data_IF_588551126708
#
_entry.id   IF_588551126708
#
_cell.length_a   1.000
_cell.length_b   1.000
_cell.length_c   1.000
_cell.angle_alpha   90.00
_cell.angle_beta   90.00
_cell.angle_gamma   90.00
#
_symmetry.space_group_name_H-M   'P 1'
#
loop_
_entity.id
_entity.type
_entity.pdbx_description
1 polymer ?
#
# COMPACT_ATOMS: atom_id res chain seq x y z
N UNK A 1 7.25 -30.37 -35.45
CA UNK A 1 6.54 -29.98 -35.39
C UNK A 1 6.19 -29.11 -33.90
N UNK A 2 7.39 -28.13 -34.06
CA UNK A 2 7.59 -27.74 -32.60
C UNK A 2 6.56 -26.76 -31.95
N UNK A 3 5.83 -27.22 -30.84
CA UNK A 3 4.55 -26.43 -30.23
C UNK A 3 5.81 -25.40 -29.31
N UNK A 4 5.65 -24.47 -30.00
CA UNK A 4 6.21 -23.30 -29.03
C UNK A 4 5.10 -22.85 -28.03
N UNK A 5 5.10 -23.53 -26.71
CA UNK A 5 4.63 -22.99 -25.47
C UNK A 5 4.33 -21.42 -25.50
N UNK A 6 3.49 -20.81 -25.95
CA UNK A 6 3.23 -19.24 -24.82
C UNK A 6 3.37 -19.41 -23.53
N UNK A 7 4.50 -18.74 -22.83
CA UNK A 7 4.83 -18.73 -21.54
C UNK A 7 3.81 -17.81 -21.30
N UNK A 8 2.65 -17.77 -21.16
CA UNK A 8 1.77 -17.04 -20.01
C UNK A 8 2.33 -15.71 -19.60
N UNK A 9 2.19 -14.96 -20.18
CA UNK A 9 3.04 -13.33 -19.72
C UNK A 9 2.16 -13.20 -18.34
N UNK A 10 3.35 -13.30 -17.30
CA UNK A 10 2.58 -13.22 -15.98
C UNK A 10 2.30 -11.63 -16.09
N UNK A 11 1.12 -11.02 -15.75
CA UNK A 11 0.73 -9.43 -15.20
C UNK A 11 1.70 -8.62 -14.08
N UNK A 12 2.43 -8.04 -13.96
CA UNK A 12 2.63 -7.54 -12.70
C UNK A 12 1.45 -7.14 -12.09
N UNK A 13 1.03 -6.67 -11.01
CA UNK A 13 0.07 -6.36 -10.34
C UNK A 13 0.75 -4.51 -9.89
N UNK A 14 0.05 -3.62 -10.35
CA UNK A 14 0.25 -2.08 -10.29
C UNK A 14 -0.89 -1.47 -9.47
N UNK A 15 -1.27 -1.65 -8.21
CA UNK A 15 -1.97 -0.97 -7.36
C UNK A 15 -1.69 0.33 -7.05
N UNK A 16 -2.60 0.95 -6.42
CA UNK A 16 -2.47 1.88 -5.71
C UNK A 16 -3.93 1.87 -4.50
N UNK A 17 -3.50 2.46 -3.31
CA UNK A 17 -4.47 3.06 -2.62
C UNK A 17 -5.14 4.77 -2.57
N UNK A 18 -6.58 4.61 -2.77
CA UNK A 18 -7.09 5.53 -2.74
C UNK A 18 -8.20 6.29 -1.45
N UNK A 19 -8.35 6.86 -0.93
CA UNK A 19 -7.75 7.35 0.69
C UNK A 19 -9.51 8.22 0.05
N UNK A 20 -10.53 7.55 0.58
CA UNK A 20 -11.90 8.47 0.49
C UNK A 20 -12.00 9.55 1.00
N UNK A 21 -10.62 10.49 2.34
CA UNK A 21 -10.99 12.01 2.66
C UNK A 21 -10.50 12.08 1.68
N UNK A 22 -9.70 12.35 0.30
CA UNK A 22 -9.19 12.85 -0.94
C UNK A 22 -10.66 13.74 -1.32
N UNK A 23 -11.42 13.02 -1.38
CA UNK A 23 -13.01 13.99 -2.21
C UNK A 23 -13.10 15.00 -1.42
N UNK A 24 -12.91 15.63 -0.53
CA UNK A 24 -12.38 16.60 0.47
C UNK A 24 -11.63 18.01 -0.05
N UNK A 25 -10.36 17.35 -0.40
CA UNK A 25 -9.42 17.88 -1.61
C UNK A 25 -9.51 18.15 -2.92
N UNK A 26 -10.74 17.93 -3.67
CA UNK A 26 -11.29 17.82 -4.89
C UNK A 26 -10.94 16.95 -5.80
N UNK A 27 -10.06 15.74 -5.16
CA UNK A 27 -9.66 14.59 -5.68
C UNK A 27 -10.36 13.63 -6.32
N UNK A 28 -10.78 13.46 -7.26
CA UNK A 28 -11.69 12.25 -7.91
C UNK A 28 -10.98 11.28 -8.30
N UNK A 29 -11.60 9.40 -8.68
CA UNK A 29 -11.51 8.55 -9.29
C UNK A 29 -11.02 8.34 -10.92
N UNK A 30 -11.78 9.20 -11.40
CA UNK A 30 -11.43 9.40 -13.12
C UNK A 30 -10.35 10.57 -12.89
N UNK A 31 -9.76 11.45 -12.10
CA UNK A 31 -8.60 11.98 -12.31
C UNK A 31 -7.24 10.60 -13.06
N UNK A 32 -7.47 9.87 -12.34
CA UNK A 32 -6.14 8.86 -12.48
C UNK A 32 -5.95 7.89 -14.13
N UNK A 33 -5.20 7.59 -14.09
CA UNK A 33 -4.47 6.70 -15.07
C UNK A 33 -4.26 5.37 -15.33
N UNK A 34 -5.71 4.79 -15.55
CA UNK A 34 -6.00 3.57 -15.27
C UNK A 34 -5.31 2.73 -16.64
N UNK A 35 -4.63 3.56 -17.88
CA UNK A 35 -3.43 2.75 -18.32
C UNK A 35 -2.42 2.04 -17.77
N UNK A 36 -2.14 2.20 -16.51
CA UNK A 36 -0.84 2.00 -15.36
C UNK A 36 -1.45 1.32 -14.35
N UNK A 37 -3.05 1.36 -13.88
CA UNK A 37 -3.27 0.69 -13.08
C UNK A 37 -4.14 -0.29 -12.67
N UNK A 38 -4.01 -1.46 -12.25
CA UNK A 38 -4.91 -2.81 -12.87
C UNK A 38 -5.81 -2.96 -11.70
N UNK A 39 -5.06 -2.71 -10.07
CA UNK A 39 -5.95 -2.63 -8.84
C UNK A 39 -6.18 -1.42 -8.23
N UNK A 40 -7.28 -1.12 -7.47
CA UNK A 40 -7.23 0.19 -6.50
C UNK A 40 -8.11 -0.15 -5.39
N UNK A 41 -7.00 -0.29 -4.19
CA UNK A 41 -7.68 -0.58 -2.59
C UNK A 41 -8.26 1.21 -2.18
N UNK A 42 -9.84 0.69 -1.73
CA UNK A 42 -10.21 1.98 -1.33
C UNK A 42 -10.16 2.25 -0.28
N UNK A 43 -9.82 3.27 0.50
CA UNK A 43 -9.52 2.90 2.10
C UNK A 43 -10.08 4.14 2.31
N UNK A 44 -10.79 4.34 3.88
CA UNK A 44 -10.75 3.23 4.67
C UNK A 44 -12.81 2.70 4.74
N UNK A 45 -12.87 1.68 4.83
CA UNK A 45 -14.06 1.10 5.75
C UNK A 45 -13.64 0.54 7.10
N UNK A 46 -14.26 0.65 8.14
CA UNK A 46 -14.03 0.50 9.43
C UNK A 46 -14.75 -0.37 10.01
N UNK A 47 -14.27 -0.84 11.14
CA UNK A 47 -15.03 -2.01 12.25
C UNK A 47 -15.64 -1.52 13.45
N UNK A 48 -16.56 -2.13 13.34
CA UNK A 48 -17.24 -2.03 15.17
C UNK A 48 -16.64 -3.15 15.82
N UNK A 49 -17.19 -3.03 17.39
CA UNK A 49 -16.71 -3.76 18.16
C UNK A 49 -17.15 -5.17 18.23
N UNK A 50 -18.74 -5.32 17.89
CA UNK A 50 -19.13 -6.45 17.35
C UNK A 50 -18.78 -7.43 15.98
N UNK A 51 -17.91 -7.04 15.54
CA UNK A 51 -17.38 -7.32 13.80
C UNK A 51 -18.00 -6.69 12.52
N UNK A 52 -19.14 -5.67 12.83
CA UNK A 52 -19.99 -4.87 11.79
C UNK A 52 -18.85 -4.28 10.99
N UNK A 53 -18.88 -4.47 9.65
CA UNK A 53 -18.11 -3.56 8.89
C UNK A 53 -18.88 -2.43 8.23
N UNK A 54 -18.57 -1.15 7.91
CA UNK A 54 -19.50 -0.29 7.57
C UNK A 54 -18.35 0.28 7.20
N UNK A 55 -18.68 1.63 5.87
CA UNK A 55 -17.92 2.65 5.26
C UNK A 55 -17.61 4.19 6.13
N UNK A 56 -16.55 4.20 6.43
CA UNK A 56 -15.86 5.04 7.28
C UNK A 56 -16.33 6.63 7.28
N UNK A 57 -16.78 6.91 5.54
CA UNK A 57 -17.25 8.57 5.38
C UNK A 57 -18.68 8.26 4.02
N UNK A 58 -19.90 7.73 4.71
CA UNK A 58 -20.74 7.94 3.72
C UNK A 58 -21.00 8.83 2.55
N UNK A 59 -21.10 10.48 3.29
CA UNK A 59 -20.76 11.35 2.14
C UNK A 59 -19.66 11.47 1.43
N UNK A 60 -18.83 11.31 1.71
CA UNK A 60 -18.06 10.87 0.39
C UNK A 60 -17.71 9.40 -0.23
N UNK A 61 -18.11 8.57 0.35
CA UNK A 61 -18.15 7.20 -0.51
C UNK A 61 -19.64 6.54 -1.21
N UNK A 62 -20.73 7.36 -0.55
CA UNK A 62 -21.75 7.23 -1.52
C UNK A 62 -22.58 8.59 -1.86
N UNK A 63 -22.36 9.85 -1.44
CA UNK A 63 -23.16 10.54 -1.89
C UNK A 63 -22.48 11.92 -2.43
N UNK A 64 -21.51 12.15 -2.66
CA UNK A 64 -20.17 13.48 -2.98
C UNK A 64 -20.34 13.20 -4.24
N UNK A 65 -20.83 14.32 -5.44
CA UNK A 65 -20.51 14.51 -6.59
C UNK A 65 -19.00 14.37 -6.98
N UNK A 66 -18.43 12.67 -7.73
CA UNK A 66 -17.44 12.44 -8.36
C UNK A 66 -17.48 11.77 -9.56
N UNK A 67 -16.88 12.44 -10.73
CA UNK A 67 -16.98 11.97 -11.98
C UNK A 67 -18.54 11.58 -13.01
N UNK A 68 -19.46 12.51 -12.21
CA UNK A 68 -20.59 12.86 -12.91
C UNK A 68 -21.86 11.62 -12.11
N UNK A 69 -21.18 10.71 -11.22
CA UNK A 69 -22.18 10.44 -10.51
C UNK A 69 -21.94 10.37 -8.99
N UNK A 70 -22.76 9.44 -8.34
CA UNK A 70 -22.48 9.70 -6.55
C UNK A 70 -21.66 8.83 -5.91
N UNK A 71 -20.49 10.00 -5.26
CA UNK A 71 -19.85 8.60 -4.21
C UNK A 71 -18.69 8.69 -4.82
N UNK A 72 -17.40 8.48 -4.21
CA UNK A 72 -16.32 8.07 -4.95
C UNK A 72 -16.30 6.56 -5.22
N UNK A 73 -17.03 5.58 -4.04
CA UNK A 73 -17.64 4.24 -5.01
C UNK A 73 -18.38 3.83 -5.98
N UNK A 74 -19.14 4.94 -6.07
CA UNK A 74 -20.29 5.04 -7.70
C UNK A 74 -19.21 5.33 -8.52
N UNK A 75 -18.53 6.60 -8.61
CA UNK A 75 -17.38 6.92 -9.67
C UNK A 75 -16.45 5.70 -9.96
N UNK A 76 -15.89 4.57 -8.70
CA UNK A 76 -14.75 3.58 -9.31
C UNK A 76 -15.75 2.21 -9.90
N UNK A 77 -17.21 2.36 -9.55
CA UNK A 77 -18.35 1.18 -10.30
C UNK A 77 -18.37 1.82 -11.93
N UNK A 78 -18.39 3.24 -12.20
CA UNK A 78 -18.48 3.64 -13.44
C UNK A 78 -17.27 3.41 -14.00
N UNK A 79 -15.99 3.59 -13.60
CA UNK A 79 -15.13 3.29 -14.18
C UNK A 79 -14.65 1.79 -14.76
N UNK A 80 -14.80 0.99 -13.70
CA UNK A 80 -14.52 -0.64 -13.71
C UNK A 80 -15.60 -1.06 -15.26
N UNK A 81 -16.85 -0.32 -15.83
CA UNK A 81 -17.64 -0.65 -16.51
C UNK A 81 -16.47 -0.37 -17.96
N UNK A 82 -15.63 1.35 -18.25
CA UNK A 82 -14.68 1.15 -19.00
C UNK A 82 -13.34 0.28 -18.70
N UNK A 83 -13.26 0.30 -17.86
CA UNK A 83 -11.70 -0.10 -17.87
C UNK A 83 -11.59 -1.68 -16.88
N UNK A 84 -12.04 -2.68 -18.25
CA UNK A 84 -12.39 -4.10 -17.66
C UNK A 84 -11.92 -4.96 -16.53
N UNK A 85 -10.08 -4.27 -17.28
CA UNK A 85 -9.10 -5.21 -16.19
C UNK A 85 -9.13 -4.50 -14.64
N UNK A 86 -9.94 -3.26 -14.78
CA UNK A 86 -9.60 -2.54 -13.29
C UNK A 86 -10.24 -3.41 -12.13
N UNK A 87 -9.43 -3.88 -11.09
CA UNK A 87 -10.39 -4.70 -9.81
C UNK A 87 -9.89 -3.61 -8.54
N UNK A 88 -10.98 -3.49 -8.11
CA UNK A 88 -11.67 -2.51 -6.74
C UNK A 88 -11.66 -3.05 -5.80
N UNK A 89 -10.84 -3.24 -4.50
CA UNK A 89 -10.92 -3.73 -3.39
C UNK A 89 -11.23 -2.70 -2.50
N UNK A 90 -11.76 -3.53 -1.34
CA UNK A 90 -12.23 -1.99 0.01
C UNK A 90 -11.43 -2.89 0.95
N UNK A 91 -10.17 -1.97 1.37
CA UNK A 91 -9.21 -2.13 2.52
C UNK A 91 -10.50 -1.44 4.00
N UNK A 92 -10.11 -2.34 4.50
CA UNK A 92 -10.83 -2.63 6.01
C UNK A 92 -9.75 -2.13 7.30
N UNK A 93 -10.08 -0.94 7.79
CA UNK A 93 -9.33 -0.74 8.83
C UNK A 93 -8.21 0.78 8.78
N UNK A 94 -6.73 0.69 8.80
CA UNK A 94 -6.08 1.71 9.52
C UNK A 94 -6.05 2.09 10.72
N UNK A 95 -5.61 3.07 10.63
CA UNK A 95 -4.98 3.88 12.37
C UNK A 95 -6.47 3.83 13.27
N UNK A 96 -7.60 4.13 12.53
CA UNK A 96 -8.65 4.45 13.49
C UNK A 96 -9.27 3.10 13.81
N UNK A 97 -8.87 1.91 12.92
CA UNK A 97 -9.84 -0.18 13.89
C UNK A 97 -8.34 -0.35 14.59
N UNK A 98 -7.06 -0.03 14.51
CA UNK A 98 -6.04 -0.81 15.61
C UNK A 98 -6.35 -0.90 16.59
N UNK A 99 -7.35 -0.62 17.31
CA UNK A 99 -8.17 -1.43 18.96
C UNK A 99 -9.05 -1.97 18.79
N UNK A 100 -10.17 -2.05 17.45
CA UNK A 100 -10.94 -3.16 17.43
C UNK A 100 -10.68 -4.23 16.60
N UNK A 101 -9.27 -3.99 15.92
CA UNK A 101 -9.19 -5.67 15.34
C UNK A 101 -8.73 -6.69 16.32
N UNK A 102 -8.05 -6.39 17.45
CA UNK A 102 -7.61 -7.47 18.31
C UNK A 102 -9.21 -8.06 19.59
N UNK A 103 -9.94 -7.25 19.38
CA UNK A 103 -11.57 -7.89 19.96
C UNK A 103 -11.76 -8.21 19.33
N UNK A 104 -12.07 -8.40 17.98
CA UNK A 104 -12.97 -8.95 16.27
C UNK A 104 -12.01 -10.00 16.32
N UNK A 105 -11.08 -10.36 16.22
CA UNK A 105 -10.36 -11.41 15.39
C UNK A 105 -9.67 -12.24 16.84
N UNK A 106 -10.08 -12.21 18.12
CA UNK A 106 -9.71 -12.61 18.95
C UNK A 106 -11.22 -14.11 19.26
N UNK A 107 -12.11 -13.63 18.58
CA UNK A 107 -13.20 -14.29 18.87
C UNK A 107 -13.83 -14.89 17.40
N UNK A 108 -14.20 -16.64 17.48
CA UNK A 108 -14.86 -17.04 15.82
C UNK A 108 -16.11 -16.35 15.66
N UNK A 109 -16.94 -16.22 17.05
CA UNK A 109 -18.39 -15.64 16.46
C UNK A 109 -18.25 -14.03 15.84
N UNK A 110 -16.87 -13.17 16.53
CA UNK A 110 -16.97 -12.27 15.49
C UNK A 110 -15.95 -11.41 14.49
N UNK A 111 -15.15 -12.43 14.36
CA UNK A 111 -14.84 -13.24 12.80
C UNK A 111 -15.37 -13.04 12.00
N UNK A 112 -16.58 -14.28 11.86
CA UNK A 112 -17.90 -14.79 11.06
C UNK A 112 -18.85 -13.10 10.75
N UNK A 113 -18.99 -12.40 12.17
CA UNK A 113 -19.67 -11.54 11.76
C UNK A 113 -19.03 -10.31 10.96
N UNK A 114 -17.47 -10.40 11.14
CA UNK A 114 -16.92 -9.61 10.21
C UNK A 114 -16.95 -9.80 8.65
N UNK A 115 -16.37 -11.00 8.42
CA UNK A 115 -16.53 -11.89 7.46
C UNK A 115 -17.96 -11.69 6.28
N UNK A 116 -19.06 -11.87 6.86
CA UNK A 116 -20.62 -11.78 6.46
C UNK A 116 -20.99 -10.31 6.15
N UNK A 117 -20.50 -9.70 6.99
CA UNK A 117 -20.36 -7.78 6.97
C UNK A 117 -19.81 -7.68 5.52
N UNK A 118 -18.60 -7.87 6.06
CA UNK A 118 -17.70 -7.36 4.70
C UNK A 118 -18.08 -7.70 3.62
N UNK A 119 -18.27 -8.99 3.15
CA UNK A 119 -19.20 -9.79 2.23
C UNK A 119 -20.53 -8.71 1.82
N UNK A 120 -21.01 -8.54 2.79
CA UNK A 120 -22.19 -7.58 2.02
C UNK A 120 -21.55 -6.70 1.79
N UNK A 121 -21.04 -5.61 2.03
CA UNK A 121 -20.81 -3.98 1.55
C UNK A 121 -19.98 -4.91 -0.05
N UNK A 122 -19.36 -5.90 -0.43
CA UNK A 122 -18.58 -6.16 -1.60
C UNK A 122 -19.44 -6.36 -2.58
N UNK A 123 -20.56 -7.19 -2.23
CA UNK A 123 -21.93 -7.29 -3.03
C UNK A 123 -22.45 -6.88 -3.16
N UNK A 124 -22.95 -5.77 -2.36
CA UNK A 124 -23.67 -4.21 -3.11
C UNK A 124 -23.08 -2.75 -3.70
N UNK A 125 -21.63 -2.89 -3.11
CA UNK A 125 -20.92 -2.25 -3.73
C UNK A 125 -20.25 -2.27 -5.50
N UNK A 126 -20.58 -3.77 -5.69
CA UNK A 126 -19.98 -4.62 -6.63
C UNK A 126 -18.36 -4.28 -6.97
N UNK A 127 -18.09 -4.49 -5.43
CA UNK A 127 -16.43 -4.28 -5.63
C UNK A 127 -15.83 -6.32 -5.79
N UNK A 128 -14.33 -6.21 -6.14
CA UNK A 128 -13.65 -7.39 -6.42
C UNK A 128 -13.43 -8.10 -5.14
N UNK A 129 -13.55 -7.27 -3.77
CA UNK A 129 -12.97 -8.05 -2.70
C UNK A 129 -12.79 -7.26 -1.87
N UNK A 130 -12.20 -7.62 -0.82
CA UNK A 130 -11.25 -7.06 0.33
C UNK A 130 -9.70 -7.02 0.84
N UNK A 131 -9.52 -6.23 1.33
CA UNK A 131 -7.91 -5.51 2.27
C UNK A 131 -8.01 -5.52 3.40
N UNK A 132 -7.47 -6.56 4.25
CA UNK A 132 -7.06 -6.04 5.83
C UNK A 132 -5.75 -5.47 6.31
N UNK A 133 -6.31 -4.42 6.69
CA UNK A 133 -4.43 -3.20 7.14
C UNK A 133 -5.36 -3.09 8.41
N UNK A 134 -4.85 -3.92 9.54
CA UNK A 134 -4.58 -3.83 10.75
C UNK A 134 -3.32 -3.61 10.84
N UNK A 135 -3.13 -2.37 11.80
CA UNK A 135 -1.54 -1.93 11.94
C UNK A 135 -1.52 -1.97 13.29
N UNK A 136 -0.99 -2.88 13.87
CA UNK A 136 -0.44 -4.09 13.74
C UNK A 136 -0.85 -5.16 14.55
N UNK A 137 -0.61 -6.75 14.09
CA UNK A 137 -0.63 -7.54 15.25
C UNK A 137 0.78 -7.99 15.61
N UNK A 138 0.68 -7.09 17.07
CA UNK A 138 2.11 -6.83 17.73
C UNK A 138 2.92 -8.22 18.63
N UNK A 139 1.81 -9.06 18.57
CA UNK A 139 1.73 -10.92 19.47
C UNK A 139 1.47 -11.60 19.04
N UNK A 140 2.54 -12.89 19.20
CA UNK A 140 1.99 -13.93 18.88
C UNK A 140 0.88 -14.53 18.74
N UNK A 141 -0.10 -14.09 20.27
CA UNK A 141 -1.66 -14.15 19.69
C UNK A 141 -2.31 -13.63 19.20
N UNK A 142 -1.98 -12.38 19.16
CA UNK A 142 -2.60 -11.32 17.50
C UNK A 142 -2.53 -11.82 16.58
N UNK A 143 -1.40 -12.65 16.21
CA UNK A 143 -0.68 -13.36 14.67
C UNK A 143 -1.38 -14.57 14.58
N UNK A 144 -1.82 -15.32 15.57
CA UNK A 144 -2.45 -16.37 15.24
C UNK A 144 -3.78 -15.69 15.25
N UNK A 145 -4.67 -15.18 15.80
CA UNK A 145 -5.92 -14.27 15.32
C UNK A 145 -5.97 -13.87 14.04
N UNK A 146 -4.78 -13.10 13.57
CA UNK A 146 -4.69 -12.59 12.20
C UNK A 146 -4.82 -13.54 11.21
N UNK A 147 -4.21 -14.69 11.09
CA UNK A 147 -4.85 -16.28 10.71
C UNK A 147 -5.80 -16.64 10.69
N UNK A 148 -6.32 -16.51 12.27
CA UNK A 148 -7.94 -17.12 12.00
C UNK A 148 -8.84 -16.18 11.41
N UNK A 149 -8.75 -15.19 11.07
CA UNK A 149 -9.51 -13.83 11.08
C UNK A 149 -9.43 -14.23 9.55
N UNK A 150 -8.14 -13.85 8.84
CA UNK A 150 -8.10 -14.00 7.19
C UNK A 150 -8.76 -15.80 6.77
N UNK A 151 -8.56 -16.61 7.52
CA UNK A 151 -9.36 -17.88 7.17
C UNK A 151 -10.57 -18.00 7.28
N UNK A 152 -11.18 -17.43 7.83
CA UNK A 152 -12.67 -16.93 8.39
C UNK A 152 -13.11 -16.14 7.07
N UNK A 153 -12.82 -15.16 6.73
CA UNK A 153 -13.21 -14.40 5.68
C UNK A 153 -13.24 -15.07 4.25
N UNK A 154 -12.33 -16.01 4.13
CA UNK A 154 -12.11 -16.99 3.19
C UNK A 154 -13.07 -17.79 2.57
N UNK A 155 -14.07 -17.91 4.15
CA UNK A 155 -15.15 -18.89 3.92
C UNK A 155 -16.19 -18.36 3.22
N UNK A 156 -16.49 -17.27 3.42
CA UNK A 156 -17.41 -16.31 3.11
C UNK A 156 -16.90 -15.46 1.99
N UNK A 157 -15.65 -15.38 1.62
CA UNK A 157 -15.19 -14.40 -0.14
C UNK A 157 -14.15 -15.43 -0.63
N UNK A 158 -15.18 -16.63 -1.41
CA UNK A 158 -14.08 -17.76 -2.16
C UNK A 158 -13.28 -17.27 -2.77
N UNK A 159 -11.84 -17.90 -3.34
CA UNK A 159 -10.95 -17.05 -4.05
C UNK A 159 -11.10 -17.50 -5.54
N UNK A 160 -12.26 -18.22 -5.98
CA UNK A 160 -12.52 -18.34 -7.13
C UNK A 160 -13.43 -17.08 -7.72
N UNK A 161 -13.57 -16.08 -6.77
CA UNK A 161 -14.88 -14.93 -6.83
C UNK A 161 -14.28 -13.79 -6.78
N UNK A 162 -13.42 -13.67 -5.32
CA UNK A 162 -12.98 -12.34 -4.76
C UNK A 162 -11.53 -12.44 -4.38
N UNK A 163 -10.98 -11.34 -4.44
CA UNK A 163 -9.72 -11.15 -3.72
C UNK A 163 -9.92 -10.74 -2.43
N UNK A 164 -9.23 -11.36 -1.87
CA UNK A 164 -8.51 -11.34 -0.13
C UNK A 164 -7.10 -10.58 -0.23
N UNK A 165 -6.71 -9.52 0.24
CA UNK A 165 -5.19 -9.15 0.39
C UNK A 165 -4.80 -8.50 2.14
N UNK A 166 -3.72 -8.61 2.53
CA UNK A 166 -3.56 -7.55 3.51
C UNK A 166 -2.40 -6.98 3.40
N UNK A 167 -2.37 -6.39 4.52
CA UNK A 167 -0.87 -5.31 4.32
C UNK A 167 -0.22 -5.41 5.76
N UNK A 168 1.12 -5.75 5.99
CA UNK A 168 1.84 -5.83 6.70
C UNK A 168 3.24 -4.90 6.44
N UNK A 169 3.76 -4.37 7.55
CA UNK A 169 4.65 -3.41 7.70
C UNK A 169 5.58 -4.19 7.26
N UNK A 170 7.10 -3.69 6.49
CA UNK A 170 8.47 -4.74 6.32
C UNK A 170 9.50 -4.45 7.97
N UNK A 171 8.77 -4.75 9.25
CA UNK A 171 8.99 -4.90 10.30
C UNK A 171 9.12 -6.04 10.98
N UNK A 172 10.26 -6.53 11.53
CA UNK A 172 10.23 -7.97 11.81
C UNK A 172 9.94 -8.01 13.30
N UNK A 173 9.62 -7.31 13.97
CA UNK A 173 9.07 -7.46 15.20
C UNK A 173 7.20 -7.34 15.11
N UNK A 174 6.84 -7.27 13.63
CA UNK A 174 5.29 -7.45 13.33
C UNK A 174 5.29 -8.81 12.96
N UNK A 175 6.26 -9.33 11.55
CA UNK A 175 6.29 -9.90 11.07
C UNK A 175 6.84 -11.59 11.76
N UNK A 176 7.06 -11.59 12.86
CA UNK A 176 8.22 -12.47 13.38
C UNK A 176 6.68 -13.32 14.22
N UNK A 177 5.50 -12.26 14.07
CA UNK A 177 4.57 -13.38 15.25
C UNK A 177 3.06 -13.71 14.67
N UNK A 178 3.10 -13.75 12.88
CA UNK A 178 2.52 -14.53 12.22
C UNK A 178 2.69 -15.55 11.73
N UNK A 179 2.41 -16.50 11.50
CA UNK A 179 2.23 -17.94 10.56
C UNK A 179 1.80 -17.08 9.00
N UNK A 180 3.47 -16.62 8.42
CA UNK A 180 3.32 -15.96 7.03
C UNK A 180 3.02 -17.20 6.31
N UNK A 181 3.42 -18.21 6.01
CA UNK A 181 3.21 -19.22 5.11
C UNK A 181 1.52 -19.61 5.20
N UNK A 182 1.28 -19.97 6.44
CA UNK A 182 -0.40 -20.48 6.00
C UNK A 182 -1.05 -19.10 6.28
N UNK A 183 -1.05 -18.14 6.43
CA UNK A 183 -1.49 -17.32 5.96
C UNK A 183 -1.69 -16.17 4.69
N UNK A 184 -0.23 -16.80 3.81
CA UNK A 184 -0.42 -16.41 2.34
C UNK A 184 -0.99 -17.35 2.03
N UNK A 185 -1.61 -18.82 2.10
CA UNK A 185 -2.21 -19.84 1.41
C UNK A 185 -3.46 -18.97 1.13
N UNK A 186 -4.57 -18.24 2.11
CA UNK A 186 -5.65 -17.43 2.31
C UNK A 186 -5.73 -16.21 1.21
N UNK A 187 -4.14 -15.58 0.92
CA UNK A 187 -4.29 -14.44 0.56
C UNK A 187 -3.76 -14.39 -0.72
N UNK A 188 -4.22 -13.37 -1.48
CA UNK A 188 -4.20 -13.35 -3.10
C UNK A 188 -3.30 -12.50 -2.76
N UNK A 189 -2.66 -11.08 -2.42
CA UNK A 189 -1.35 -10.74 -2.67
C UNK A 189 -1.32 -10.15 -0.84
N UNK A 190 -0.20 -9.88 -0.69
CA UNK A 190 0.48 -9.52 0.56
C UNK A 190 1.13 -7.96 0.08
N UNK A 191 0.70 -7.06 0.81
CA UNK A 191 0.95 -5.92 0.42
C UNK A 191 2.04 -5.65 1.53
N UNK A 192 3.34 -5.38 1.32
CA UNK A 192 4.50 -4.78 2.33
C UNK A 192 4.77 -3.50 2.20
N UNK A 193 4.38 -2.81 3.28
CA UNK A 193 4.60 -0.89 3.57
C UNK A 193 6.14 -1.10 3.94
N UNK A 194 6.94 -0.89 2.78
CA UNK A 194 8.36 -0.71 2.34
C UNK A 194 8.52 1.14 2.89
N UNK A 195 8.27 1.71 3.53
CA UNK A 195 7.77 2.87 4.09
C UNK A 195 8.04 3.19 5.43
N UNK A 196 8.25 4.64 5.70
CA UNK A 196 8.00 4.67 7.02
C UNK A 196 9.20 3.98 7.95
N UNK A 197 10.20 4.14 7.73
CA UNK A 197 10.90 4.06 8.32
C UNK A 197 11.68 4.38 9.02
N UNK A 198 12.14 5.58 8.99
CA UNK A 198 12.07 7.02 9.47
C UNK A 198 11.22 7.87 9.22
N UNK A 199 10.62 8.83 9.89
CA UNK A 199 10.13 9.89 10.36
C UNK A 199 10.42 11.02 11.58
N UNK A 200 9.45 12.23 11.43
CA UNK A 200 9.31 12.53 12.80
C UNK A 200 9.46 12.52 13.84
N UNK A 201 9.15 10.87 14.64
CA UNK A 201 9.08 10.25 15.45
C UNK A 201 10.80 9.43 15.91
N UNK A 202 11.49 9.71 14.67
CA UNK A 202 12.93 8.69 14.86
C UNK A 202 13.43 9.63 15.38
N UNK A 203 14.47 9.24 15.99
CA UNK A 203 15.74 9.82 17.14
C UNK A 203 16.82 10.64 16.28
N UNK A 204 16.88 9.46 14.61
CA UNK A 204 17.62 9.93 13.60
C UNK A 204 16.92 10.13 12.24
N UNK A 205 17.50 11.30 11.56
CA UNK A 205 17.37 11.38 10.29
C UNK A 205 17.75 10.30 9.23
N UNK A 206 16.63 9.93 8.39
CA UNK A 206 17.46 8.46 7.43
C UNK A 206 16.65 8.40 6.19
N UNK A 207 16.30 7.29 5.56
CA UNK A 207 15.63 7.30 4.01
C UNK A 207 14.39 6.20 4.72
N UNK A 208 13.37 7.20 4.86
CA UNK A 208 11.84 6.18 5.09
C UNK A 208 11.61 5.33 4.51
N UNK A 209 12.24 5.26 2.88
CA UNK A 209 11.57 4.44 2.26
C UNK A 209 12.78 3.45 1.46
N UNK A 210 13.67 3.46 1.81
CA UNK A 210 15.19 2.70 1.56
C UNK A 210 14.64 1.29 0.84
N UNK A 211 15.53 0.81 -0.09
CA UNK A 211 15.48 -0.45 -0.61
C UNK A 211 16.64 -0.91 0.08
N UNK A 212 17.87 -0.69 0.44
CA UNK A 212 18.46 -1.24 1.33
C UNK A 212 18.50 -0.74 2.08
N UNK A 213 19.18 -1.41 3.52
CA UNK A 213 19.92 -0.45 5.29
C UNK A 213 21.57 -0.22 4.61
N UNK A 214 21.45 1.00 5.15
CA UNK A 214 22.62 1.89 5.04
C UNK A 214 23.75 1.17 6.32
N UNK A 215 22.77 0.59 7.66
CA UNK A 215 23.49 -0.14 8.89
C UNK A 215 22.69 -1.51 8.99
N UNK A 216 23.36 -2.09 9.55
CA UNK A 216 22.62 -3.63 10.11
C UNK A 216 21.28 -3.54 10.43
N UNK A 217 21.21 -2.67 11.50
CA UNK A 217 20.10 -1.77 12.23
C UNK A 217 19.06 -1.33 12.04
N UNK A 218 19.31 -1.25 10.73
CA UNK A 218 17.83 -0.48 9.79
C UNK A 218 17.09 -1.49 9.65
N UNK A 219 15.81 -0.99 8.86
CA UNK A 219 14.94 -1.97 8.61
C UNK A 219 15.11 -1.52 6.91
N UNK A 220 14.92 -2.09 6.29
CA UNK A 220 15.20 -1.43 4.48
C UNK A 220 13.93 -2.31 3.98
N UNK A 221 13.52 -2.25 2.61
CA UNK A 221 12.48 -2.94 2.05
C UNK A 221 12.81 -4.18 1.52
N UNK A 222 14.25 -4.91 0.94
CA UNK A 222 14.76 -5.91 0.61
C UNK A 222 14.96 -6.52 1.97
N UNK A 223 14.93 -6.03 3.15
CA UNK A 223 14.91 -7.03 4.49
C UNK A 223 13.38 -7.54 4.70
N UNK A 224 12.90 -6.80 4.57
CA UNK A 224 10.92 -7.24 4.33
C UNK A 224 10.82 -8.61 3.84
N UNK A 225 10.96 -8.06 2.00
CA UNK A 225 10.99 -9.01 1.64
C UNK A 225 11.40 -10.33 1.73
N UNK A 226 13.04 -10.26 1.87
CA UNK A 226 13.95 -11.19 2.25
C UNK A 226 13.05 -12.14 4.08
N UNK A 227 12.59 -11.77 4.80
CA UNK A 227 11.70 -11.71 5.60
C UNK A 227 10.61 -12.72 5.57
N UNK A 228 9.44 -12.15 4.40
CA UNK A 228 8.57 -12.38 3.78
C UNK A 228 8.71 -13.94 3.33
N UNK A 229 9.37 -13.75 2.15
CA UNK A 229 10.03 -15.10 1.39
C UNK A 229 10.93 -16.30 2.19
N UNK A 230 11.39 -16.04 3.25
CA UNK A 230 12.28 -16.88 4.13
C UNK A 230 11.22 -17.61 5.15
N UNK A 231 10.15 -16.88 5.15
CA UNK A 231 8.94 -17.22 6.08
C UNK A 231 8.08 -18.38 4.69
N UNK A 232 8.34 -18.42 4.13
CA UNK A 232 7.66 -19.15 2.63
C UNK A 232 6.68 -18.53 2.25
N UNK A 233 6.18 -17.36 1.76
CA UNK A 233 5.49 -16.61 1.24
C UNK A 233 5.88 -16.18 0.34
N UNK A 234 5.27 -17.13 -1.00
CA UNK A 234 6.05 -16.86 -2.56
C UNK A 234 5.54 -15.62 -2.99
N UNK A 235 7.28 -15.06 -3.86
CA UNK A 235 7.56 -14.07 -4.35
C UNK A 235 6.11 -13.44 -4.95
N UNK A 236 5.41 -14.07 -6.09
CA UNK A 236 4.17 -13.90 -6.70
C UNK A 236 3.50 -13.11 -6.08
N UNK A 237 3.34 -13.38 -4.76
CA UNK A 237 2.18 -12.98 -4.03
C UNK A 237 2.64 -11.84 -2.72
N UNK A 238 3.78 -11.12 -2.63
CA UNK A 238 4.27 -10.09 -2.85
C UNK A 238 4.17 -8.72 -3.53
N UNK A 239 3.37 -8.01 -3.07
CA UNK A 239 3.47 -6.60 -3.72
C UNK A 239 4.35 -5.60 -2.97
N UNK A 240 5.60 -4.84 -3.44
CA UNK A 240 6.47 -3.76 -3.09
C UNK A 240 5.95 -2.50 -3.03
N UNK A 241 5.41 -1.81 -1.45
CA UNK A 241 5.12 -0.57 -1.44
C UNK A 241 6.19 0.32 -1.45
N UNK A 242 5.90 1.36 -2.61
CA UNK A 242 5.93 2.62 -2.98
C UNK A 242 5.20 3.69 -1.84
N UNK A 243 5.88 4.94 -1.70
CA UNK A 243 5.26 5.77 -0.77
C UNK A 243 5.03 7.20 -1.88
N UNK A 244 4.00 7.77 -2.14
CA UNK A 244 3.79 8.87 -3.08
C UNK A 244 3.83 9.87 -2.31
N UNK A 245 5.00 10.29 -1.38
CA UNK A 245 5.04 11.42 0.38
C UNK A 245 6.82 11.37 0.27
N UNK A 246 6.89 12.16 0.91
CA UNK A 246 8.33 12.63 1.36
C UNK A 246 8.18 12.60 2.67
N UNK A 247 9.39 12.26 3.47
CA UNK A 247 9.73 12.90 5.22
C UNK A 247 10.41 13.75 5.27
N UNK A 248 10.35 14.73 6.07
CA UNK A 248 11.16 15.87 6.37
C UNK A 248 11.89 15.81 7.55
N UNK A 249 13.18 16.14 7.40
CA UNK A 249 13.65 16.32 8.89
C UNK A 249 14.54 17.73 8.62
N UNK A 250 13.98 18.69 9.44
CA UNK A 250 14.63 19.83 9.75
C UNK A 250 16.10 19.82 10.42
N UNK A 251 16.77 21.01 9.48
CA UNK A 251 18.14 21.11 10.55
C UNK A 251 19.30 20.54 10.05
N UNK A 252 18.76 19.54 9.03
CA UNK A 252 20.01 18.55 8.57
C UNK A 252 20.01 18.14 7.10
N UNK A 253 21.17 17.83 6.83
CA UNK A 253 21.45 17.76 5.13
C UNK A 253 21.23 16.73 4.72
N UNK A 254 20.93 15.19 5.80
CA UNK A 254 21.25 14.05 5.36
C UNK A 254 20.66 13.29 6.54
N UNK A 255 20.99 11.86 6.21
CA UNK A 255 20.71 10.64 6.91
C UNK A 255 21.77 10.40 7.87
N UNK A 256 20.98 9.96 8.94
CA UNK A 256 21.75 10.24 10.22
C UNK A 256 22.11 11.18 11.10
N UNK A 257 21.88 11.87 11.14
CA UNK A 257 21.78 13.35 11.67
C UNK A 257 20.78 12.97 12.97
N UNK A 258 21.26 13.65 14.21
CA UNK A 258 20.21 13.77 15.41
C UNK A 258 18.98 14.92 14.73
N UNK A 259 17.66 14.28 15.19
CA UNK A 259 16.42 14.92 14.25
C UNK A 259 15.80 15.76 15.43
N UNK A 260 15.84 17.11 14.63
CA UNK A 260 15.81 18.31 15.06
C UNK A 260 14.38 19.34 14.39
N UNK A 261 13.52 18.04 14.40
CA UNK A 261 12.04 18.26 13.95
C UNK A 261 11.63 17.92 12.30
N UNK A 262 10.45 18.51 11.89
CA UNK A 262 10.19 18.30 10.34
C UNK A 262 9.02 19.66 9.78
N UNK A 263 9.18 19.52 8.73
CA UNK A 263 8.21 20.47 8.17
C UNK A 263 7.29 19.86 7.40
N UNK A 264 6.36 20.49 6.19
CA UNK A 264 5.16 20.18 5.80
C UNK A 264 4.19 19.69 6.96
N UNK A 265 2.90 19.40 6.09
CA UNK A 265 1.80 18.66 7.55
C UNK A 265 2.72 16.94 7.44
N UNK A 266 2.45 17.24 9.20
CA UNK A 266 2.86 15.64 9.75
C UNK A 266 4.04 15.22 9.50
N UNK A 267 5.01 15.92 9.16
CA UNK A 267 6.41 15.81 9.13
C UNK A 267 6.65 15.08 7.56
N UNK A 268 5.96 15.34 6.42
CA UNK A 268 5.40 15.08 5.15
C UNK A 268 5.46 16.01 4.00
N UNK A 269 5.77 15.84 2.74
CA UNK A 269 5.02 16.50 1.97
C UNK A 269 4.67 15.19 0.59
N UNK A 270 3.67 15.20 0.22
CA UNK A 270 3.01 14.99 -1.11
C UNK A 270 4.07 14.87 -2.01
N UNK A 271 4.30 13.48 -3.10
CA UNK A 271 5.31 13.02 -3.51
C UNK A 271 5.19 14.82 -5.25
N UNK A 272 3.45 14.81 -5.61
CA UNK A 272 3.61 15.88 -6.59
C UNK A 272 4.02 17.63 -5.92
N UNK A 273 4.75 17.46 -5.00
CA UNK A 273 5.28 18.87 -4.55
C UNK A 273 6.94 18.48 -4.51
N UNK A 274 7.39 17.30 -4.84
CA UNK A 274 8.69 17.54 -4.66
C UNK A 274 9.35 17.69 -5.58
N UNK A 275 10.92 17.79 -5.80
CA UNK A 275 11.30 18.09 -5.03
C UNK A 275 11.01 19.64 -4.44
N UNK A 276 11.30 20.02 -3.49
CA UNK A 276 10.89 20.80 -2.72
C UNK A 276 11.41 22.31 -4.22
N UNK A 277 10.73 23.31 -4.00
CA UNK A 277 11.33 24.81 -4.82
C UNK A 277 12.35 25.40 -4.47
N UNK A 278 13.33 25.21 -5.19
CA UNK A 278 15.01 25.73 -5.31
C UNK A 278 15.32 25.03 -4.82
N UNK A 279 15.52 23.25 -4.78
CA UNK A 279 15.97 22.91 -4.13
C UNK A 279 17.07 21.99 -5.45
N UNK A 280 17.76 21.20 -5.19
CA UNK A 280 18.16 19.73 -6.15
C UNK A 280 17.67 18.51 -5.51
N UNK A 281 17.32 17.63 -6.33
CA UNK A 281 17.07 16.37 -6.00
C UNK A 281 17.88 15.54 -6.85
N UNK A 282 18.55 14.65 -5.79
CA UNK A 282 19.85 13.59 -6.10
C UNK A 282 19.24 12.41 -5.40
N UNK A 283 19.65 11.25 -5.89
CA UNK A 283 19.55 10.05 -5.57
C UNK A 283 20.76 9.14 -5.33
N UNK A 284 20.53 8.63 -3.78
CA UNK A 284 21.32 7.76 -3.28
C UNK A 284 20.91 6.21 -3.22
N UNK A 285 22.37 6.04 -4.59
CA UNK A 285 22.09 4.50 -4.82
C UNK A 285 22.38 3.67 -4.22
N UNK A 286 23.36 3.74 -3.19
CA UNK A 286 22.95 2.63 -2.15
C UNK A 286 22.17 2.45 -1.31
N UNK A 287 20.97 3.32 -1.11
CA UNK A 287 20.16 3.26 -0.45
C UNK A 287 18.76 3.20 -1.39
N UNK A 288 19.15 3.41 -2.50
CA UNK A 288 17.60 3.60 -3.62
C UNK A 288 16.86 4.13 -2.84
N UNK A 289 17.25 5.47 -2.75
CA UNK A 289 16.25 6.67 -1.91
C UNK A 289 16.36 7.98 -2.90
N UNK A 290 15.54 8.95 -3.36
CA UNK A 290 15.63 10.41 -3.73
C UNK A 290 15.62 11.08 -2.23
N UNK A 291 16.52 12.67 -2.50
CA UNK A 291 15.94 13.20 -1.54
C UNK A 291 16.41 14.75 -2.33
N UNK A 292 15.99 15.60 -1.43
CA UNK A 292 16.48 17.30 -1.70
C UNK A 292 16.70 17.61 -0.05
N UNK A 293 17.60 19.17 -0.20
CA UNK A 293 17.93 19.63 0.82
C UNK A 293 17.30 21.05 0.36
N UNK A 294 16.79 22.00 1.74
CA UNK A 294 16.95 23.01 1.74
C UNK A 294 15.77 23.33 2.09
N UNK A 295 14.95 24.78 1.29
CA UNK A 295 13.60 25.42 1.43
C UNK A 295 13.34 25.12 3.01
N UNK A 296 11.56 24.54 2.98
CA UNK A 296 11.10 24.59 3.82
C UNK A 296 10.89 23.57 4.57
N UNK A 297 11.59 21.83 4.03
CA UNK A 297 11.33 20.61 4.24
C UNK A 297 12.85 20.29 5.23
N UNK A 298 14.05 21.04 4.56
CA UNK A 298 15.06 20.62 5.25
C UNK A 298 15.69 19.28 4.64
N UNK A 299 16.00 18.47 5.13
CA UNK A 299 16.02 17.26 4.31
C UNK A 299 15.05 16.39 4.05
N UNK A 300 14.29 16.20 2.65
CA UNK A 300 12.99 15.13 2.11
C UNK A 300 13.73 14.26 1.72
N UNK A 301 13.36 13.23 2.21
CA UNK A 301 13.85 11.89 1.40
C UNK A 301 12.45 11.43 0.94
N UNK A 302 12.34 11.01 -0.21
CA UNK A 302 11.23 10.23 -1.07
C UNK A 302 11.40 9.08 -2.45
N UNK A 303 10.75 8.73 -2.83
CA UNK A 303 10.93 7.99 -4.13
C UNK A 303 10.58 8.68 -5.63
N UNK A 304 11.81 8.69 -6.70
CA UNK A 304 11.50 9.48 -7.90
C UNK A 304 11.32 8.43 -8.92
N UNK A 305 11.38 8.40 -9.96
CA UNK A 305 11.45 7.76 -11.11
C UNK A 305 12.31 6.59 -11.12
N UNK A 306 13.83 7.38 -11.00
CA UNK A 306 15.16 6.43 -11.05
C UNK A 306 15.15 5.66 -9.72
N UNK A 307 14.60 5.99 -8.67
CA UNK A 307 14.36 5.07 -7.69
C UNK A 307 13.40 3.88 -7.94
N UNK A 308 12.48 4.10 -8.83
CA UNK A 308 11.33 3.42 -8.33
C UNK A 308 11.10 2.46 -9.88
N UNK A 309 12.24 2.79 -10.71
CA UNK A 309 12.81 2.02 -11.64
C UNK A 309 13.78 0.56 -11.00
N UNK A 310 14.38 1.11 -10.32
CA UNK A 310 15.41 0.07 -9.00
C UNK A 310 14.52 -0.85 -8.46
N UNK A 311 13.58 -0.28 -7.86
CA UNK A 311 12.50 -1.04 -7.05
C UNK A 311 12.02 -1.88 -7.74
N UNK A 312 11.28 -1.93 -9.33
CA UNK A 312 10.63 -2.19 -10.48
C UNK A 312 11.44 -3.60 -10.48
N UNK A 313 12.93 -3.39 -10.97
CA UNK A 313 14.03 -4.02 -11.38
C UNK A 313 13.99 -4.89 -10.03
N UNK A 314 14.32 -4.89 -8.99
CA UNK A 314 14.51 -5.78 -7.76
C UNK A 314 13.50 -6.79 -7.38
N UNK A 315 12.18 -6.04 -8.19
CA UNK A 315 10.64 -6.95 -7.73
C UNK A 315 10.37 -7.98 -8.71
N UNK A 316 10.84 -7.44 -10.04
CA UNK A 316 11.18 -8.16 -11.03
C UNK A 316 12.11 -9.73 -10.99
N UNK A 317 13.52 -9.12 -10.17
CA UNK A 317 14.70 -10.15 -10.01
C UNK A 317 14.15 -11.42 -8.68
N UNK A 318 13.35 -10.60 -8.57
CA UNK A 318 13.13 -11.70 -7.36
C UNK A 318 11.58 -12.36 -7.10
N UNK A 319 11.18 -11.69 -8.42
CA UNK A 319 10.02 -12.63 -8.86
C UNK A 319 8.96 -12.23 -8.20
N UNK A 320 8.52 -10.87 -7.61
CA UNK A 320 7.88 -10.69 -6.88
C UNK A 320 6.63 -10.09 -7.39
N UNK A 321 5.14 -10.13 -6.83
CA UNK A 321 4.13 -10.04 -7.54
C UNK A 321 3.68 -8.56 -8.40
N UNK A 322 4.73 -7.55 -7.96
CA UNK A 322 4.31 -6.25 -8.31
C UNK A 322 4.59 -5.25 -7.53
N UNK A 323 3.91 -3.79 -7.77
CA UNK A 323 4.52 -2.61 -7.16
C UNK A 323 2.61 -2.09 -6.29
N UNK A 324 2.38 -1.49 -5.22
CA UNK A 324 1.56 -0.71 -5.15
C UNK A 324 1.99 0.64 -4.77
N UNK A 325 1.10 1.70 -4.32
CA UNK A 325 1.26 3.01 -4.21
C UNK A 325 0.35 3.84 -2.99
N UNK A 326 0.67 4.20 -2.14
CA UNK A 326 0.42 5.55 -1.19
C UNK A 326 0.33 6.40 -1.08
N UNK A 327 -0.39 7.41 -1.70
CA UNK A 327 -1.93 7.39 -1.91
C UNK A 327 -1.73 8.06 -3.41
N UNK A 328 -2.34 7.23 -5.01
CA UNK A 328 -2.30 7.66 -5.63
C UNK A 328 -2.63 9.29 -6.30
N UNK A 329 -3.82 9.88 -5.40
CA UNK A 329 -3.89 10.94 -5.46
C UNK A 329 -2.48 12.60 -5.42
N UNK A 330 -1.50 11.58 -4.79
CA UNK A 330 -0.57 12.69 -4.46
C UNK A 330 0.54 12.35 -5.74
N UNK A 331 0.42 11.01 -6.62
CA UNK A 331 1.34 11.44 -7.44
C UNK A 331 1.57 12.24 -9.10
N UNK A 332 2.41 12.54 -9.15
CA UNK A 332 2.23 13.47 -10.52
C UNK A 332 1.87 13.69 -11.59
N UNK A 333 0.79 14.74 -11.72
CA UNK A 333 0.20 14.83 -12.71
C UNK A 333 1.19 14.97 -14.92
N UNK A 334 2.54 15.05 -14.58
CA UNK A 334 3.35 14.92 -15.36
C UNK A 334 3.58 13.28 -15.87
N UNK A 335 3.68 12.82 -16.46
CA UNK A 335 3.73 11.36 -17.25
C UNK A 335 4.96 11.28 -16.81
N UNK A 336 5.76 12.07 -17.29
CA UNK A 336 7.38 11.28 -17.18
C UNK A 336 7.91 11.70 -15.21
N UNK A 337 7.48 11.99 -14.61
CA UNK A 337 7.29 12.34 -12.87
C UNK A 337 6.42 11.26 -12.34
N UNK A 338 5.29 10.78 -13.19
CA UNK A 338 4.60 9.84 -12.45
C UNK A 338 4.94 8.69 -11.91
N UNK A 339 5.36 8.46 -10.60
CA UNK A 339 5.35 6.84 -10.27
C UNK A 339 4.88 5.92 -10.63
N UNK A 340 3.80 6.27 -10.20
CA UNK A 340 2.81 4.98 -10.79
C UNK A 340 3.14 4.59 -12.01
N UNK A 341 3.47 5.83 -13.56
CA UNK A 341 3.08 5.22 -14.59
C UNK A 341 5.14 4.40 -14.77
N UNK A 342 5.81 5.37 -13.87
CA UNK A 342 7.30 5.00 -14.23
C UNK A 342 7.27 3.63 -13.78
N UNK A 343 6.67 2.70 -12.34
CA UNK A 343 6.56 1.47 -11.88
C UNK A 343 6.23 0.72 -13.00
N UNK A 344 5.11 0.76 -13.50
CA UNK A 344 4.08 0.20 -14.35
C UNK A 344 5.00 -0.05 -15.62
N UNK A 345 5.68 0.88 -16.57
CA UNK A 345 6.60 0.79 -17.75
C UNK A 345 7.80 -0.51 -16.98
N UNK A 346 8.26 -0.11 -15.90
CA UNK A 346 9.42 -0.91 -15.31
C UNK A 346 8.85 -2.33 -15.24
N UNK A 347 7.85 -2.29 -14.26
CA UNK A 347 7.78 -3.88 -14.59
C UNK A 347 7.49 -4.61 -15.86
N UNK A 348 6.77 -3.87 -16.71
CA UNK A 348 6.10 -4.33 -18.19
C UNK A 348 7.23 -4.21 -18.81
N UNK A 349 8.18 -4.03 -18.75
CA UNK A 349 9.20 -3.78 -20.01
C UNK A 349 10.38 -5.34 -20.05
N UNK A 350 10.87 -5.90 -21.46
CA UNK A 350 11.68 -6.46 -21.22
C UNK A 350 12.87 -6.39 -20.50
#
# INVERSE_FOLDING_TARGET
MSSSSRKAHFMHTNAVYWPNYRVYNGDTPGQLNYGCINRVHYAFANVTADGGVFLSDEWADAQAPCDGVQGALGSFMHLKQRYRHLQVVLSIGGGDSAETFPIVASSAVLRDNFARSARGLVEASGLNGIDIVWEYPCTPEQGRDFLALVAAIRIHLPEDRYLLTATLPAAKPVLQNIDLRQTAEYLDTLNLTAYDFFGHWSHKSGHHAQLYAMSKDETSGAAGVKDLMSSGVPGKKILLGIPLFGRSFLGVAGPGHKNRGAGGKDGSFEYNQLPRKGTKEQVDKRAVAAQCVGADGGFVTYDNPDTVKMKATFCKQKGLGGLFYWSAPSDAKDSKRSLIATGFKALHSS
#
